data_IF_514124705983
#
_entry.id   IF_514124705983
#
_cell.length_a   1.000
_cell.length_b   1.000
_cell.length_c   1.000
_cell.angle_alpha   90.00
_cell.angle_beta   90.00
_cell.angle_gamma   90.00
#
_symmetry.space_group_name_H-M   'P 1'
#
loop_
_entity.id
_entity.type
_entity.pdbx_description
1 polymer ?
#
# COMPACT_ATOMS: atom_id res chain seq x y z
N UNK A 1 26.49 -18.02 9.90
CA UNK A 1 25.28 -18.44 9.75
C UNK A 1 25.99 -20.03 10.68
N UNK A 2 25.31 -20.41 11.81
CA UNK A 2 25.60 -21.53 12.31
C UNK A 2 25.33 -22.67 12.34
N UNK A 3 25.69 -23.71 11.65
CA UNK A 3 25.61 -25.07 10.74
C UNK A 3 24.52 -25.33 11.88
N UNK A 4 23.89 -25.20 12.96
CA UNK A 4 22.90 -25.54 13.64
C UNK A 4 21.34 -25.20 13.39
N UNK A 5 21.59 -23.59 12.97
CA UNK A 5 20.57 -23.02 12.13
C UNK A 5 20.41 -23.62 11.09
N UNK A 6 21.05 -23.64 10.58
CA UNK A 6 20.88 -24.33 9.11
C UNK A 6 20.39 -25.91 8.76
N UNK A 7 20.56 -26.72 9.51
CA UNK A 7 19.78 -27.39 10.51
C UNK A 7 18.58 -28.08 10.68
N UNK A 8 18.14 -26.79 10.98
CA UNK A 8 17.22 -26.70 12.16
C UNK A 8 15.85 -26.40 10.79
N UNK A 9 16.61 -25.55 10.05
CA UNK A 9 15.59 -24.80 8.40
C UNK A 9 15.66 -26.05 7.41
N UNK A 10 16.38 -26.80 7.31
CA UNK A 10 15.97 -27.98 6.32
C UNK A 10 15.38 -28.94 6.83
N UNK A 11 15.20 -29.23 8.54
CA UNK A 11 14.48 -30.06 8.82
C UNK A 11 12.90 -29.03 9.07
N UNK A 12 12.74 -28.34 9.16
CA UNK A 12 11.35 -27.45 8.99
C UNK A 12 10.94 -27.61 7.54
N UNK A 13 11.46 -27.96 7.12
CA UNK A 13 11.32 -27.80 5.54
C UNK A 13 11.13 -28.89 4.85
N UNK A 14 11.57 -30.10 5.66
CA UNK A 14 11.33 -31.64 5.07
C UNK A 14 9.89 -31.76 6.04
N UNK A 15 9.66 -31.47 6.96
CA UNK A 15 8.53 -31.33 8.08
C UNK A 15 6.93 -30.55 6.72
N UNK A 16 7.37 -29.67 6.65
CA UNK A 16 6.38 -29.05 5.46
C UNK A 16 6.06 -29.97 4.03
N UNK A 17 6.81 -30.37 3.81
CA UNK A 17 6.95 -31.20 2.59
C UNK A 17 6.26 -32.82 2.51
N UNK A 18 6.30 -33.35 3.68
CA UNK A 18 5.77 -34.28 4.78
C UNK A 18 3.97 -34.24 4.80
N UNK A 19 4.02 -32.77 5.23
CA UNK A 19 2.91 -32.67 6.17
C UNK A 19 2.24 -32.31 4.25
N UNK A 20 2.18 -31.30 3.12
CA UNK A 20 2.04 -31.27 2.20
C UNK A 20 1.30 -32.90 1.60
N UNK A 21 1.95 -33.94 1.48
CA UNK A 21 1.99 -35.08 0.76
C UNK A 21 1.12 -35.75 1.55
N UNK A 22 1.11 -35.82 2.94
CA UNK A 22 -0.03 -36.73 3.79
C UNK A 22 -1.51 -36.17 3.55
N UNK A 23 -1.60 -34.69 3.25
CA UNK A 23 -3.05 -33.89 3.50
C UNK A 23 -3.51 -34.06 1.82
N UNK A 24 -2.66 -33.92 0.69
CA UNK A 24 -2.94 -34.27 -0.89
C UNK A 24 -3.32 -35.73 -0.72
N UNK A 25 -2.73 -36.85 0.17
CA UNK A 25 -3.42 -38.37 0.56
C UNK A 25 -4.74 -38.20 0.67
N UNK A 26 -5.30 -37.79 1.85
CA UNK A 26 -6.11 -37.52 2.74
C UNK A 26 -7.61 -36.87 1.52
N UNK A 27 -6.68 -36.31 0.64
CA UNK A 27 -7.53 -34.84 -0.40
C UNK A 27 -7.80 -35.92 -1.48
N UNK A 28 -7.63 -37.25 -1.84
CA UNK A 28 -8.33 -37.59 -3.01
C UNK A 28 -9.20 -38.21 -3.27
N UNK A 29 -10.13 -38.52 -1.50
CA UNK A 29 -11.36 -39.18 -1.45
C UNK A 29 -12.66 -38.03 -2.24
N UNK A 30 -12.84 -36.76 -1.66
CA UNK A 30 -13.37 -35.76 -2.46
C UNK A 30 -13.52 -34.67 -2.79
N UNK A 31 -13.93 -34.10 -3.96
CA UNK A 31 -13.82 -33.05 -4.83
C UNK A 31 -13.86 -31.36 -4.31
N UNK A 32 -14.68 -31.60 -2.92
CA UNK A 32 -14.33 -30.05 -2.19
C UNK A 32 -13.19 -30.48 -1.10
N UNK A 33 -12.38 -31.49 -1.35
CA UNK A 33 -11.38 -31.60 -0.43
C UNK A 33 -9.97 -31.51 -1.12
N UNK A 34 -10.14 -31.09 -2.61
CA UNK A 34 -9.38 -30.78 -3.35
C UNK A 34 -8.98 -29.60 -3.68
N UNK A 35 -9.65 -28.78 -3.92
CA UNK A 35 -9.57 -27.31 -3.58
C UNK A 35 -9.03 -27.42 -2.21
N UNK A 36 -9.36 -27.53 -1.03
CA UNK A 36 -8.65 -27.57 0.09
C UNK A 36 -7.32 -27.39 0.80
N UNK A 37 -7.15 -29.01 -0.56
CA UNK A 37 -5.74 -29.75 -0.63
C UNK A 37 -4.46 -28.55 -1.21
N UNK A 38 -4.98 -28.73 -2.29
CA UNK A 38 -4.21 -27.19 -3.15
C UNK A 38 -4.07 -26.22 -2.77
N UNK A 39 -5.06 -25.76 -1.83
CA UNK A 39 -5.17 -23.45 -1.04
C UNK A 39 -3.89 -24.47 0.02
N UNK A 40 -4.08 -25.79 0.84
CA UNK A 40 -2.90 -26.16 1.56
C UNK A 40 -1.64 -25.66 1.44
N UNK A 41 -1.67 -26.60 -0.02
CA UNK A 41 -0.40 -27.32 -0.79
C UNK A 41 0.64 -25.93 -1.33
N UNK A 42 -0.40 -24.87 -1.72
CA UNK A 42 0.33 -23.63 -2.57
C UNK A 42 1.02 -22.66 -0.88
N UNK A 43 0.48 -22.92 -0.10
CA UNK A 43 0.21 -22.03 1.52
C UNK A 43 1.70 -22.63 2.00
N UNK A 44 2.32 -23.83 1.71
CA UNK A 44 3.00 -24.76 2.31
C UNK A 44 4.30 -24.65 1.33
N UNK A 45 4.17 -24.27 0.00
CA UNK A 45 5.62 -24.26 -1.30
C UNK A 45 5.57 -22.74 -0.88
N UNK A 46 4.91 -21.73 -0.40
CA UNK A 46 4.79 -20.54 -0.16
C UNK A 46 5.74 -20.59 0.89
N UNK A 47 5.53 -20.80 1.65
CA UNK A 47 6.28 -20.93 3.00
C UNK A 47 7.55 -21.53 2.91
N UNK A 48 7.97 -23.00 2.70
CA UNK A 48 9.01 -23.45 2.19
C UNK A 48 10.14 -22.42 1.47
N UNK A 49 9.35 -22.05 0.09
CA UNK A 49 10.13 -20.90 -0.87
C UNK A 49 10.41 -19.64 0.62
N UNK A 50 9.66 -19.48 1.24
CA UNK A 50 10.27 -18.16 1.92
C UNK A 50 11.63 -18.66 3.00
N UNK A 51 11.48 -19.82 3.69
CA UNK A 51 12.46 -20.22 4.60
C UNK A 51 13.89 -20.32 3.41
N UNK A 52 13.61 -20.53 2.32
CA UNK A 52 14.45 -20.94 1.73
C UNK A 52 15.23 -19.52 1.26
N UNK A 53 14.12 -18.83 0.88
CA UNK A 53 14.81 -17.48 0.53
C UNK A 53 15.64 -16.93 1.73
N UNK A 54 15.00 -16.74 2.90
CA UNK A 54 15.74 -16.24 4.20
C UNK A 54 17.06 -17.00 4.53
N UNK A 55 17.38 -18.01 4.36
CA UNK A 55 18.35 -18.43 4.30
C UNK A 55 19.42 -19.02 3.16
N UNK A 56 19.12 -18.64 1.76
CA UNK A 56 20.42 -18.05 1.05
C UNK A 56 19.92 -19.50 0.16
N UNK A 57 19.13 -20.39 0.55
CA UNK A 57 18.47 -21.89 -0.69
C UNK A 57 18.01 -21.79 -1.87
N UNK A 58 18.02 -22.81 -3.04
CA UNK A 58 17.56 -22.63 -4.09
C UNK A 58 15.94 -22.33 -3.86
N UNK A 59 15.34 -21.52 -3.96
CA UNK A 59 13.66 -21.56 -4.59
C UNK A 59 13.45 -22.59 -5.83
N UNK A 60 12.32 -23.15 -5.37
CA UNK A 60 11.85 -24.09 -6.66
C UNK A 60 10.61 -23.19 -7.23
N UNK A 61 10.49 -23.21 -8.62
CA UNK A 61 9.82 -22.02 -8.80
C UNK A 61 8.73 -22.99 -9.56
N UNK A 62 7.45 -22.46 -9.24
CA UNK A 62 5.80 -23.13 -9.25
C UNK A 62 5.85 -23.18 -10.68
N UNK A 63 5.82 -24.48 -11.13
CA UNK A 63 5.88 -24.87 -12.69
C UNK A 63 4.98 -25.05 -13.45
N UNK A 64 3.49 -24.66 -13.18
CA UNK A 64 2.03 -24.87 -13.85
C UNK A 64 1.32 -23.52 -12.83
N UNK A 65 0.67 -22.88 -13.75
CA UNK A 65 -0.46 -22.65 -13.21
C UNK A 65 -1.77 -23.27 -13.66
N UNK A 66 -1.90 -23.27 -12.76
CA UNK A 66 -2.88 -24.13 -12.43
C UNK A 66 -4.94 -23.40 -13.10
N UNK A 67 -4.93 -23.93 -14.32
CA UNK A 67 -6.20 -23.53 -14.64
C UNK A 67 -7.77 -24.72 -14.04
N UNK A 68 -8.39 -23.64 -13.20
CA UNK A 68 -9.69 -24.54 -13.04
C UNK A 68 -10.84 -24.82 -13.84
N UNK A 69 -10.95 -25.66 -14.24
CA UNK A 69 -12.63 -25.62 -15.01
C UNK A 69 -13.67 -24.94 -14.18
N UNK A 70 -14.43 -24.18 -14.71
CA UNK A 70 -15.14 -23.42 -14.11
C UNK A 70 -16.86 -24.57 -13.02
N UNK A 71 -16.48 -24.33 -11.42
CA UNK A 71 -17.19 -24.98 -10.85
C UNK A 71 -18.58 -24.94 -11.79
N UNK A 72 -19.52 -26.28 -11.88
CA UNK A 72 -20.19 -26.38 -12.34
C UNK A 72 -21.59 -26.89 -11.37
N UNK A 73 -21.37 -27.15 -10.23
CA UNK A 73 -22.30 -27.83 -9.12
C UNK A 73 -21.75 -27.22 -7.65
N UNK A 74 -22.59 -26.86 -6.87
CA UNK A 74 -22.50 -26.79 -5.50
C UNK A 74 -23.51 -27.57 -4.79
N UNK A 75 -22.95 -28.22 -3.60
CA UNK A 75 -23.90 -29.10 -2.97
C UNK A 75 -25.10 -29.96 -3.43
N UNK A 76 -24.26 -30.49 -4.77
CA UNK A 76 -25.58 -31.79 -5.52
C UNK A 76 -26.20 -30.71 -6.30
N UNK A 77 -26.50 -29.05 -6.55
CA UNK A 77 -26.58 -28.73 -7.11
C UNK A 77 -26.36 -28.29 -8.36
N UNK A 78 -26.65 -28.56 -9.84
CA UNK A 78 -25.89 -27.64 -10.98
C UNK A 78 -26.11 -26.44 -10.90
N UNK A 79 -25.06 -25.96 -10.45
CA UNK A 79 -24.82 -24.17 -11.09
C UNK A 79 -25.28 -24.02 -12.55
N UNK A 80 -26.46 -23.95 -12.09
CA UNK A 80 -27.54 -22.70 -13.17
C UNK A 80 -26.49 -21.54 -13.69
N UNK A 81 -25.38 -21.54 -14.75
CA UNK A 81 -24.74 -20.44 -15.01
C UNK A 81 -25.47 -19.33 -15.34
N UNK A 82 -25.73 -18.46 -14.22
CA UNK A 82 -25.50 -17.19 -14.33
C UNK A 82 -24.86 -16.70 -14.66
N UNK A 83 -25.03 -16.58 -16.54
CA UNK A 83 -23.56 -16.16 -17.51
C UNK A 83 -24.42 -14.35 -17.61
N UNK A 84 -24.45 -13.62 -16.31
CA UNK A 84 -24.02 -12.29 -15.53
C UNK A 84 -23.39 -12.63 -14.53
N UNK A 85 -22.78 -12.86 -14.74
CA UNK A 85 -21.75 -11.98 -13.50
C UNK A 85 -22.85 -10.68 -13.18
N UNK A 86 -23.63 -10.41 -12.46
CA UNK A 86 -24.05 -9.04 -11.98
C UNK A 86 -22.49 -8.90 -11.81
N UNK A 87 -22.34 -7.50 -12.38
CA UNK A 87 -21.19 -6.45 -11.82
C UNK A 87 -22.10 -6.10 -11.11
N UNK A 88 -21.59 -6.74 -9.51
CA UNK A 88 -21.77 -6.26 -8.42
C UNK A 88 -21.24 -4.63 -9.06
N UNK A 89 -21.96 -3.24 -8.87
CA UNK A 89 -21.62 -2.29 -8.86
C UNK A 89 -20.65 -2.34 -7.92
N UNK A 90 -19.43 -2.39 -8.27
CA UNK A 90 -17.91 -1.47 -7.14
C UNK A 90 -17.80 -0.59 -7.25
N UNK A 91 -18.75 0.44 -8.49
CA UNK A 91 -19.06 1.71 -8.41
C UNK A 91 -19.72 2.04 -6.86
N UNK A 92 -18.68 2.84 -5.38
CA UNK A 92 -19.15 2.89 -4.76
C UNK A 92 -20.82 3.77 -4.95
N UNK A 93 -21.27 3.71 -4.05
CA UNK A 93 -22.95 4.67 -3.88
C UNK A 93 -22.76 6.43 -3.66
N UNK A 94 -23.28 7.07 -4.37
CA UNK A 94 -23.10 8.22 -3.78
C UNK A 94 -22.97 8.76 -2.47
N UNK A 95 -24.43 8.06 -1.59
CA UNK A 95 -23.41 8.13 -0.05
C UNK A 95 -22.28 7.84 0.38
N UNK A 96 -22.08 6.46 0.10
CA UNK A 96 -20.28 6.31 0.09
C UNK A 96 -19.54 7.31 -0.29
N UNK A 97 -19.86 8.03 -1.05
CA UNK A 97 -18.73 9.12 -1.97
C UNK A 97 -18.66 9.79 -0.93
N UNK A 98 -19.96 10.20 -1.01
CA UNK A 98 -20.54 11.86 0.43
C UNK A 98 -19.72 11.46 1.55
N UNK A 99 -19.61 10.54 1.67
CA UNK A 99 -19.07 10.12 3.18
C UNK A 99 -17.87 9.90 3.56
N UNK A 100 -17.27 9.77 2.17
CA UNK A 100 -15.53 9.65 1.91
C UNK A 100 -15.33 11.02 1.66
N UNK A 101 -15.75 12.16 1.51
CA UNK A 101 -16.00 13.36 0.79
C UNK A 101 -15.32 14.15 2.45
N UNK A 102 -16.90 13.51 3.15
CA UNK A 102 -16.51 14.24 4.25
C UNK A 102 -15.70 14.40 5.11
N UNK A 103 -15.13 12.82 5.43
CA UNK A 103 -13.84 12.29 6.12
C UNK A 103 -12.88 13.04 5.24
N UNK A 104 -12.53 13.12 3.84
CA UNK A 104 -11.39 14.07 3.40
C UNK A 104 -11.12 15.32 4.42
N UNK A 105 -12.32 16.27 4.30
CA UNK A 105 -12.54 17.46 4.67
C UNK A 105 -12.04 17.55 5.97
N UNK A 106 -12.64 16.69 7.01
CA UNK A 106 -12.17 16.12 8.31
C UNK A 106 -10.90 16.00 8.51
N UNK A 107 -10.69 15.30 7.84
CA UNK A 107 -9.04 14.87 7.86
C UNK A 107 -7.99 15.75 6.79
N UNK A 108 -8.45 16.94 6.06
CA UNK A 108 -7.88 18.15 6.05
C UNK A 108 -7.94 18.80 7.01
N UNK A 109 -8.90 19.29 7.49
CA UNK A 109 -8.94 20.21 8.65
C UNK A 109 -8.07 19.66 10.13
N UNK A 110 -7.55 18.76 9.99
CA UNK A 110 -6.79 17.83 11.11
C UNK A 110 -5.73 18.02 10.76
N UNK A 111 -5.46 18.57 9.59
CA UNK A 111 -3.67 18.08 9.76
C UNK A 111 -3.12 20.14 9.19
N UNK A 112 -4.27 20.55 8.99
CA UNK A 112 -4.24 22.04 9.50
C UNK A 112 -4.18 22.88 10.86
N UNK A 113 -4.91 22.12 11.85
CA UNK A 113 -4.37 21.98 12.74
C UNK A 113 -3.44 21.79 13.87
N UNK A 114 -3.21 21.99 15.30
CA UNK A 114 -2.18 22.10 16.07
C UNK A 114 -1.71 20.42 16.20
N UNK A 115 -2.07 19.37 15.31
CA UNK A 115 -2.44 17.78 15.79
C UNK A 115 -1.31 17.62 15.13
N UNK A 116 -0.12 16.70 16.29
CA UNK A 116 0.97 16.23 16.08
C UNK A 116 0.66 15.27 14.83
N UNK A 117 2.01 14.75 14.15
CA UNK A 117 1.83 13.56 13.03
C UNK A 117 1.69 12.14 13.26
N UNK A 118 1.93 11.96 14.80
CA UNK A 118 1.91 10.52 15.32
C UNK A 118 0.50 10.29 15.39
N UNK A 119 -0.30 11.34 16.13
CA UNK A 119 -1.77 11.75 16.34
C UNK A 119 -2.69 11.30 15.36
N UNK A 120 -1.92 11.96 14.18
CA UNK A 120 -2.85 12.09 12.56
C UNK A 120 -2.69 9.90 12.22
N UNK A 121 -1.23 9.65 12.90
CA UNK A 121 -1.11 8.56 12.29
C UNK A 121 -2.07 7.43 12.83
N UNK A 122 -2.32 7.36 14.24
CA UNK A 122 -2.99 6.98 15.05
C UNK A 122 -4.22 6.48 15.15
N UNK A 123 -5.02 7.33 14.50
CA UNK A 123 -6.14 7.89 14.27
C UNK A 123 -6.76 6.92 13.15
N UNK A 124 -5.87 6.41 12.09
CA UNK A 124 -6.19 5.91 11.06
C UNK A 124 -6.15 4.11 11.39
N UNK A 125 -7.90 3.60 11.63
CA UNK A 125 -7.79 2.17 11.73
C UNK A 125 -8.52 1.43 11.06
N UNK A 126 -8.68 2.15 9.88
CA UNK A 126 -9.98 1.78 8.80
C UNK A 126 -9.57 1.73 7.61
N UNK A 127 -9.93 0.44 6.64
CA UNK A 127 -9.37 0.84 4.90
C UNK A 127 -9.80 2.47 4.49
N UNK A 128 -11.24 2.66 5.14
CA UNK A 128 -11.90 4.16 4.76
C UNK A 128 -10.63 5.25 5.09
N UNK A 129 -10.32 5.04 6.09
CA UNK A 129 -9.10 6.47 6.34
C UNK A 129 -7.92 6.21 5.59
N UNK A 130 -7.44 5.06 5.13
CA UNK A 130 -6.52 4.77 4.18
C UNK A 130 -7.15 5.38 3.23
N UNK A 131 -7.73 4.74 2.75
CA UNK A 131 -8.45 5.51 1.27
C UNK A 131 -8.59 7.27 1.42
N UNK A 132 -8.83 7.76 2.42
CA UNK A 132 -9.02 9.26 2.67
C UNK A 132 -7.96 9.63 2.68
N UNK A 133 -7.14 9.35 3.37
CA UNK A 133 -5.39 9.80 3.37
C UNK A 133 -4.69 9.49 2.01
N UNK A 134 -4.76 8.54 1.39
CA UNK A 134 -4.40 8.88 -0.39
C UNK A 134 -5.15 9.62 -0.81
N UNK A 135 -6.35 9.99 -0.72
CA UNK A 135 -7.49 11.16 -1.57
C UNK A 135 -6.36 12.56 -1.18
N UNK A 136 -6.41 12.29 0.08
CA UNK A 136 -6.17 14.03 0.51
C UNK A 136 -4.84 14.04 0.03
N UNK A 137 -3.36 13.22 -0.40
CA UNK A 137 -2.34 13.00 -0.78
C UNK A 137 -2.44 12.96 -2.27
N UNK A 138 -3.31 12.50 -2.81
CA UNK A 138 -3.68 12.71 -4.56
C UNK A 138 -4.26 14.11 -4.42
N UNK A 139 -5.01 14.20 -3.77
CA UNK A 139 -5.44 16.62 -4.07
C UNK A 139 -4.30 17.13 -3.87
N UNK A 140 -3.54 16.96 -2.70
CA UNK A 140 -1.97 17.37 -2.83
C UNK A 140 -0.92 17.17 -3.65
N UNK A 141 -0.74 16.23 -4.42
CA UNK A 141 -0.39 16.10 -5.57
C UNK A 141 1.48 15.15 -4.68
N UNK A 142 1.44 14.53 -3.78
CA UNK A 142 2.10 13.97 -3.11
C UNK A 142 2.75 13.08 -3.91
N UNK A 143 3.81 12.56 -4.25
CA UNK A 143 4.72 12.16 -5.59
C UNK A 143 4.46 10.31 -4.56
N UNK A 144 4.43 9.41 -5.39
CA UNK A 144 4.23 8.03 -5.05
C UNK A 144 3.15 7.60 -4.00
N UNK A 145 2.30 8.58 -3.83
CA UNK A 145 1.09 8.35 -3.07
C UNK A 145 0.44 7.00 -3.05
N UNK A 146 0.44 5.96 -3.67
CA UNK A 146 -0.35 5.10 -4.07
C UNK A 146 0.44 3.65 -3.77
N UNK A 147 1.48 4.11 -3.67
CA UNK A 147 2.62 2.68 -3.22
C UNK A 147 3.11 2.70 -2.24
N UNK A 148 3.31 3.93 -1.33
CA UNK A 148 4.01 3.61 -0.37
C UNK A 148 3.53 3.47 0.56
N UNK A 149 3.86 3.16 1.69
CA UNK A 149 3.47 3.06 3.14
C UNK A 149 2.93 4.09 4.37
N UNK A 150 1.72 4.59 4.57
CA UNK A 150 1.39 5.33 5.49
C UNK A 150 1.75 5.41 6.87
N UNK A 151 3.13 5.97 6.94
CA UNK A 151 3.74 6.51 7.73
C UNK A 151 4.07 8.06 8.26
N UNK A 152 4.89 8.33 9.26
CA UNK A 152 4.80 9.50 9.56
C UNK A 152 5.86 10.34 7.99
N UNK A 153 6.21 10.31 7.21
CA UNK A 153 7.10 10.47 6.20
C UNK A 153 5.87 11.43 5.30
N UNK A 154 5.09 9.93 4.94
CA UNK A 154 3.71 10.34 4.18
C UNK A 154 2.67 11.70 4.89
N UNK A 155 2.69 11.03 5.98
CA UNK A 155 1.59 12.61 7.03
C UNK A 155 2.42 13.37 6.96
N UNK A 156 3.85 13.90 7.02
CA UNK A 156 4.75 15.46 6.97
C UNK A 156 4.65 15.87 5.74
N UNK A 157 5.34 14.83 5.08
CA UNK A 157 4.93 15.17 2.73
C UNK A 157 3.32 16.32 2.68
N UNK A 158 2.16 15.46 3.28
CA UNK A 158 0.72 15.80 2.91
C UNK A 158 0.96 17.17 3.59
N UNK A 159 1.42 17.39 5.11
CA UNK A 159 0.94 18.58 6.07
C UNK A 159 1.91 19.54 5.44
N UNK A 160 3.14 19.21 4.42
CA UNK A 160 3.62 20.73 4.09
C UNK A 160 3.34 20.93 2.67
N UNK A 161 2.49 20.17 1.90
CA UNK A 161 1.60 20.61 0.68
C UNK A 161 0.37 21.30 1.59
N UNK A 162 -0.25 21.09 2.38
CA UNK A 162 -1.41 21.83 3.00
C UNK A 162 -1.28 23.17 3.27
N UNK A 163 -0.17 23.13 3.58
CA UNK A 163 1.00 24.62 4.47
C UNK A 163 1.59 25.42 3.72
N UNK A 164 2.07 25.06 2.38
CA UNK A 164 2.83 25.68 1.36
C UNK A 164 1.50 26.44 0.79
N UNK A 165 0.60 25.93 0.88
CA UNK A 165 -0.61 26.40 0.15
C UNK A 165 -1.47 27.56 0.94
N UNK A 166 -1.61 27.51 1.92
CA UNK A 166 -2.04 28.11 3.06
C UNK A 166 -1.45 29.37 3.01
N UNK A 167 0.43 29.28 3.42
CA UNK A 167 1.25 30.45 3.10
C UNK A 167 0.87 31.50 1.87
N UNK A 168 0.79 30.17 0.53
CA UNK A 168 0.89 31.17 -0.60
C UNK A 168 -0.82 32.27 -0.57
N UNK A 169 -1.85 31.74 0.06
CA UNK A 169 -3.13 32.05 -0.10
C UNK A 169 -3.16 33.51 0.96
N UNK A 170 -2.31 33.49 2.08
CA UNK A 170 -2.05 34.23 3.25
C UNK A 170 -1.26 35.36 2.76
N UNK A 171 -0.46 35.05 1.89
CA UNK A 171 0.23 36.03 1.20
C UNK A 171 2.04 36.40 1.86
N UNK A 172 2.25 35.30 3.25
CA UNK A 172 2.91 35.03 4.08
C UNK A 172 4.41 34.22 2.66
N UNK A 173 4.66 35.59 2.24
CA UNK A 173 5.87 34.57 1.18
C UNK A 173 7.32 34.36 2.28
N UNK A 174 7.44 35.41 2.81
CA UNK A 174 8.45 35.01 4.02
C UNK A 174 8.63 33.40 4.62
N UNK A 175 7.66 33.38 4.90
CA UNK A 175 7.38 31.72 5.80
C UNK A 175 7.78 30.79 4.56
N UNK A 176 7.23 30.63 3.76
CA UNK A 176 7.47 30.20 2.51
C UNK A 176 9.21 29.61 1.80
N UNK A 177 9.64 31.05 1.97
CA UNK A 177 11.27 31.02 1.63
C UNK A 177 11.74 30.21 2.43
N UNK A 178 11.21 30.62 3.99
CA UNK A 178 12.32 30.02 4.90
C UNK A 178 11.99 28.02 4.98
N UNK A 179 10.75 27.49 3.93
CA UNK A 179 11.47 26.21 4.34
C UNK A 179 11.61 25.63 2.64
N UNK A 180 11.22 26.59 1.86
CA UNK A 180 12.56 26.38 0.31
C UNK A 180 14.30 26.03 1.28
N UNK A 181 14.88 26.92 1.62
CA UNK A 181 15.65 27.30 2.07
C UNK A 181 15.73 26.17 3.14
N UNK A 182 15.41 25.40 3.74
CA UNK A 182 15.18 24.63 4.25
C UNK A 182 15.10 22.65 3.62
N UNK A 183 14.97 22.82 2.87
CA UNK A 183 14.41 21.94 1.99
C UNK A 183 16.03 21.04 1.31
N UNK A 184 16.27 19.92 1.72
CA UNK A 184 17.42 18.92 1.34
C UNK A 184 17.44 18.25 0.28
N UNK A 185 16.52 18.38 -0.68
CA UNK A 185 16.14 17.85 -2.04
C UNK A 185 15.90 18.94 -3.18
N UNK A 186 16.13 18.64 -4.48
CA UNK A 186 16.14 19.25 -5.21
C UNK A 186 14.27 19.10 -5.95
N UNK A 187 13.63 17.45 -5.52
CA UNK A 187 12.72 17.60 -5.59
C UNK A 187 11.53 18.11 -4.68
N UNK A 188 11.95 18.37 -3.72
CA UNK A 188 11.32 18.60 -2.33
C UNK A 188 11.61 20.44 -2.68
N UNK A 189 12.20 21.29 -3.17
CA UNK A 189 12.19 22.31 -3.41
C UNK A 189 11.06 22.47 -4.35
N UNK A 190 11.05 21.94 -5.42
CA UNK A 190 10.13 21.74 -6.67
C UNK A 190 8.65 21.56 -6.53
N UNK A 191 8.40 20.72 -5.11
CA UNK A 191 7.25 20.52 -4.85
C UNK A 191 7.01 21.75 -3.99
N UNK A 192 7.64 22.17 -3.27
CA UNK A 192 6.86 23.35 -2.29
C UNK A 192 6.67 24.58 -3.16
N UNK A 193 7.35 24.64 -4.53
CA UNK A 193 6.78 25.98 -5.48
C UNK A 193 6.57 25.75 -6.61
N UNK A 194 5.87 24.34 -7.04
CA UNK A 194 4.86 24.04 -7.84
C UNK A 194 3.67 24.79 -7.95
N UNK A 195 3.61 25.81 -9.06
CA UNK A 195 2.85 26.23 -9.62
C UNK A 195 2.47 28.02 -8.39
N UNK A 196 3.63 28.21 -8.29
CA UNK A 196 3.87 29.63 -7.47
C UNK A 196 4.02 30.68 -8.42
N UNK A 197 3.30 31.53 -8.89
CA UNK A 197 3.95 32.66 -9.85
C UNK A 197 4.63 33.79 -9.68
N UNK A 198 4.86 33.66 -7.79
CA UNK A 198 5.39 34.99 -6.91
C UNK A 198 6.60 34.62 -7.09
N UNK A 199 7.52 36.10 -7.84
CA UNK A 199 8.71 36.68 -8.48
C UNK A 199 9.93 36.06 -6.74
N UNK A 200 9.86 36.13 -6.18
CA UNK A 200 10.31 36.02 -4.99
C UNK A 200 10.63 34.39 -4.51
N UNK A 201 9.92 33.54 -4.32
CA UNK A 201 9.63 32.49 -4.51
C UNK A 201 10.17 31.50 -5.14
N UNK A 202 10.08 31.99 -6.63
CA UNK A 202 10.82 32.09 -7.77
C UNK A 202 12.12 31.82 -7.70
N UNK A 203 12.22 33.17 -7.42
CA UNK A 203 14.01 33.17 -7.16
C UNK A 203 14.70 32.40 -6.03
N UNK A 204 13.81 32.38 -4.88
CA UNK A 204 14.39 31.53 -3.94
C UNK A 204 14.31 29.66 -4.04
N UNK A 205 13.73 29.35 -5.06
CA UNK A 205 13.44 27.93 -5.42
C UNK A 205 14.77 27.51 -6.26
N UNK A 206 15.22 28.65 -7.44
CA UNK A 206 16.19 28.54 -8.32
C UNK A 206 17.51 28.47 -7.48
N UNK A 207 17.64 29.04 -6.67
CA UNK A 207 19.05 29.75 -5.61
C UNK A 207 19.09 28.44 -4.94
N UNK A 208 18.05 28.01 -4.55
CA UNK A 208 18.61 26.50 -3.70
C UNK A 208 18.55 25.32 -4.41
N UNK A 209 17.80 25.25 -5.71
CA UNK A 209 18.16 24.34 -6.49
C UNK A 209 19.60 24.10 -7.00
N UNK A 210 20.27 25.32 -7.35
CA UNK A 210 21.49 25.42 -7.56
C UNK A 210 22.16 24.97 -6.48
N UNK A 211 22.36 25.31 -5.51
CA UNK A 211 23.00 24.64 -4.11
C UNK A 211 22.96 23.25 -4.02
N UNK A 212 21.82 22.65 -4.58
CA UNK A 212 21.65 21.72 -4.04
C UNK A 212 22.04 20.44 -5.59
N UNK A 213 22.74 21.16 -6.65
CA UNK A 213 23.18 20.94 -7.41
C UNK A 213 24.76 21.05 -7.89
N UNK A 214 24.93 21.35 -7.16
CA UNK A 214 27.38 21.37 -6.66
C UNK A 214 27.86 20.69 -5.81
#
# INVERSE_FOLDING_TARGET
MSPKVLEAAQAVIQSLESTKDAILVICEDEQMLFAVANRCDIQLKQMANSIRHQFGLKVEANTTPIHFEPLTQLEGRDLTVLATSEKVDTEPTNDELETLKEKVLALEKSFRGNSKNETLLSRIKTNEDVLAIRGLAKKWKVSDFESVAIDIALIEDIRNRIYADDLVKEGDVSALIALINQADTKEKVLELTAGNENEKVQKAAMDRVIELGE
#
